data_IF_234688711195
#
_entry.id   IF_234688711195
#
_cell.length_a   1.000
_cell.length_b   1.000
_cell.length_c   1.000
_cell.angle_alpha   90.00
_cell.angle_beta   90.00
_cell.angle_gamma   90.00
#
_symmetry.space_group_name_H-M   'P 1'
#
loop_
_entity.id
_entity.type
_entity.pdbx_description
1 polymer ?
#
# COMPACT_ATOMS: atom_id res chain seq x y z
N UNK A 1 -57.20 -78.82 -10.72
CA UNK A 1 -57.72 -76.81 -10.53
C UNK A 1 -56.73 -76.49 -11.43
N UNK A 2 -56.81 -75.97 -13.00
CA UNK A 2 -56.01 -75.39 -13.74
C UNK A 2 -55.73 -73.53 -13.92
N UNK A 3 -54.78 -73.57 -13.38
CA UNK A 3 -53.83 -72.26 -12.94
C UNK A 3 -53.82 -71.75 -14.53
N UNK A 4 -54.41 -70.96 -15.10
CA UNK A 4 -53.93 -70.16 -16.49
C UNK A 4 -52.81 -69.13 -16.20
N UNK A 5 -51.64 -69.67 -16.79
CA UNK A 5 -51.21 -68.40 -17.26
C UNK A 5 -51.12 -67.51 -17.97
N UNK A 6 -51.28 -65.96 -17.95
CA UNK A 6 -51.54 -65.26 -18.59
C UNK A 6 -49.78 -64.53 -19.08
N UNK A 7 -49.40 -64.83 -20.10
CA UNK A 7 -48.47 -64.59 -20.96
C UNK A 7 -48.65 -62.80 -21.28
N UNK A 8 -48.56 -62.02 -20.96
CA UNK A 8 -48.61 -60.18 -21.28
C UNK A 8 -47.66 -60.09 -22.48
N UNK A 9 -48.19 -60.11 -23.62
CA UNK A 9 -47.53 -59.99 -24.69
C UNK A 9 -46.91 -58.07 -24.53
N UNK A 10 -45.40 -57.94 -24.34
CA UNK A 10 -44.64 -56.56 -24.15
C UNK A 10 -44.89 -56.25 -25.91
N UNK A 11 -46.15 -55.44 -26.74
CA UNK A 11 -45.92 -54.62 -27.69
C UNK A 11 -44.57 -53.86 -27.67
N UNK A 12 -43.62 -53.91 -28.54
CA UNK A 12 -42.95 -53.25 -28.87
C UNK A 12 -42.89 -52.11 -29.95
N UNK A 13 -43.42 -50.65 -28.84
CA UNK A 13 -43.50 -49.63 -29.80
C UNK A 13 -42.01 -49.47 -31.04
N UNK A 14 -42.41 -50.44 -31.72
CA UNK A 14 -41.14 -49.32 -32.92
C UNK A 14 -41.32 -48.00 -33.63
N UNK A 15 -41.47 -47.23 -32.81
CA UNK A 15 -41.37 -45.83 -34.02
C UNK A 15 -40.55 -46.08 -34.71
N UNK A 16 -41.19 -45.28 -35.96
CA UNK A 16 -40.55 -45.21 -36.96
C UNK A 16 -38.84 -44.37 -36.63
N UNK A 17 -37.83 -45.33 -36.94
CA UNK A 17 -36.39 -44.35 -37.01
C UNK A 17 -36.67 -43.66 -38.46
N UNK A 18 -37.05 -42.26 -37.59
CA UNK A 18 -36.76 -41.22 -38.50
C UNK A 18 -35.14 -40.70 -38.10
N UNK A 19 -34.34 -41.22 -38.85
CA UNK A 19 -33.27 -41.19 -39.06
C UNK A 19 -32.96 -39.34 -39.58
N UNK A 20 -32.00 -38.83 -38.99
CA UNK A 20 -32.15 -36.95 -39.09
C UNK A 20 -31.40 -36.78 -40.12
N UNK A 21 -32.34 -35.46 -40.91
CA UNK A 21 -32.08 -35.52 -42.76
C UNK A 21 -30.69 -34.67 -42.09
N UNK A 22 -30.29 -34.92 -43.85
CA UNK A 22 -28.59 -34.13 -43.89
C UNK A 22 -29.03 -32.12 -43.51
N UNK A 23 -30.24 -32.34 -43.82
CA UNK A 23 -30.50 -30.87 -43.63
C UNK A 23 -30.64 -30.43 -42.06
N UNK A 24 -31.45 -30.81 -41.50
CA UNK A 24 -30.86 -31.20 -39.94
C UNK A 24 -29.77 -30.64 -39.44
N UNK A 25 -28.89 -31.80 -39.35
CA UNK A 25 -27.64 -32.06 -39.32
C UNK A 25 -26.91 -30.39 -40.04
N UNK A 26 -27.40 -29.99 -41.04
CA UNK A 26 -26.42 -29.05 -41.34
C UNK A 26 -27.10 -27.55 -40.51
N UNK A 27 -28.20 -27.26 -40.29
CA UNK A 27 -29.12 -26.13 -39.90
C UNK A 27 -28.82 -26.55 -38.01
N UNK A 28 -28.65 -27.18 -37.18
CA UNK A 28 -28.21 -28.29 -36.73
C UNK A 28 -26.55 -27.46 -36.01
N UNK A 29 -25.84 -28.04 -37.24
CA UNK A 29 -24.34 -27.48 -36.71
C UNK A 29 -24.14 -25.70 -36.91
N UNK A 30 -25.19 -25.42 -37.89
CA UNK A 30 -24.88 -23.90 -37.89
C UNK A 30 -25.34 -23.05 -36.53
N UNK A 31 -26.74 -23.57 -36.20
CA UNK A 31 -27.02 -22.97 -34.80
C UNK A 31 -25.96 -23.17 -33.59
N UNK A 32 -25.09 -23.70 -33.82
CA UNK A 32 -24.26 -24.35 -32.84
C UNK A 32 -23.05 -23.46 -32.68
N UNK A 33 -22.74 -23.37 -33.86
CA UNK A 33 -21.70 -22.05 -34.38
C UNK A 33 -21.87 -20.91 -33.86
N UNK A 34 -23.16 -20.45 -34.15
CA UNK A 34 -23.34 -19.26 -33.73
C UNK A 34 -23.53 -18.90 -32.15
N UNK A 35 -24.05 -20.14 -31.52
CA UNK A 35 -24.25 -20.60 -29.89
C UNK A 35 -22.53 -20.50 -29.57
N UNK A 36 -22.00 -21.04 -29.94
CA UNK A 36 -20.51 -20.98 -29.57
C UNK A 36 -19.45 -19.99 -29.60
N UNK A 37 -19.84 -18.66 -30.78
CA UNK A 37 -19.53 -17.51 -31.22
C UNK A 37 -20.15 -16.77 -30.03
N UNK A 38 -21.40 -16.87 -29.41
CA UNK A 38 -21.95 -16.02 -27.97
C UNK A 38 -21.28 -15.85 -27.35
N UNK A 39 -20.88 -17.80 -26.76
CA UNK A 39 -20.31 -18.17 -25.90
C UNK A 39 -18.88 -17.76 -25.27
N UNK A 40 -18.04 -17.64 -26.56
CA UNK A 40 -16.44 -17.19 -26.25
C UNK A 40 -16.31 -15.76 -26.10
N UNK A 41 -17.13 -15.11 -27.17
CA UNK A 41 -17.29 -13.08 -26.28
C UNK A 41 -17.57 -13.04 -24.86
N UNK A 42 -18.81 -14.08 -24.56
CA UNK A 42 -18.65 -13.57 -22.73
C UNK A 42 -17.60 -14.31 -22.64
N UNK A 43 -17.49 -15.25 -22.57
CA UNK A 43 -16.26 -15.66 -22.13
C UNK A 43 -14.46 -14.66 -21.76
N UNK A 44 -14.40 -14.20 -23.40
CA UNK A 44 -13.11 -13.36 -22.86
C UNK A 44 -13.77 -12.13 -22.64
N UNK A 45 -15.06 -11.29 -22.41
CA UNK A 45 -15.39 -10.47 -21.77
C UNK A 45 -15.03 -10.39 -20.45
N UNK A 46 -15.58 -11.88 -19.94
CA UNK A 46 -15.57 -11.82 -18.48
C UNK A 46 -14.12 -12.46 -18.25
N UNK A 47 -12.75 -13.21 -18.46
CA UNK A 47 -11.76 -12.74 -18.46
C UNK A 47 -10.57 -11.90 -18.54
N UNK A 48 -11.67 -10.61 -19.07
CA UNK A 48 -11.09 -9.30 -19.85
C UNK A 48 -11.37 -8.42 -17.90
N UNK A 49 -12.54 -8.31 -17.43
CA UNK A 49 -12.76 -8.23 -16.50
C UNK A 49 -12.39 -8.93 -14.81
N UNK A 50 -12.22 -9.51 -14.98
CA UNK A 50 -11.67 -10.83 -13.80
C UNK A 50 -9.59 -9.84 -13.93
N UNK A 51 -8.98 -9.65 -14.86
CA UNK A 51 -8.18 -9.57 -14.76
C UNK A 51 -7.55 -8.13 -14.78
N UNK A 52 -8.27 -7.25 -14.87
CA UNK A 52 -8.49 -5.87 -14.62
C UNK A 52 -9.09 -5.54 -12.90
N UNK A 53 -9.91 -6.16 -13.08
CA UNK A 53 -10.36 -6.40 -11.22
C UNK A 53 -9.23 -6.87 -10.28
N UNK A 54 -8.47 -8.17 -10.59
CA UNK A 54 -7.30 -8.28 -10.07
C UNK A 54 -5.79 -7.52 -10.46
N UNK A 55 -5.68 -7.05 -11.04
CA UNK A 55 -4.56 -6.31 -11.60
C UNK A 55 -4.99 -4.95 -9.71
N UNK A 56 -6.63 -4.38 -10.19
CA UNK A 56 -6.59 -3.37 -9.35
C UNK A 56 -6.90 -3.63 -7.87
N UNK A 57 -7.00 -4.32 -7.76
CA UNK A 57 -7.17 -5.15 -6.39
C UNK A 57 -5.42 -5.54 -5.57
N UNK A 58 -4.94 -5.76 -6.81
CA UNK A 58 -3.25 -6.18 -6.40
C UNK A 58 -2.54 -4.99 -5.82
N UNK A 59 -2.74 -3.68 -6.53
CA UNK A 59 -1.93 -2.63 -6.63
C UNK A 59 -2.39 -1.70 -5.75
N UNK A 60 -3.77 -2.22 -4.92
CA UNK A 60 -4.55 -1.28 -3.56
C UNK A 60 -4.04 -2.34 -2.47
N UNK A 61 -4.03 -3.87 -2.73
CA UNK A 61 -3.03 -4.09 -1.60
C UNK A 61 -1.08 -3.66 -1.65
N UNK A 62 -0.60 -3.29 -2.45
CA UNK A 62 0.53 -2.93 -2.27
C UNK A 62 0.71 -1.74 -1.48
N UNK A 63 -0.66 -0.66 -2.07
CA UNK A 63 -0.72 0.38 -1.17
C UNK A 63 -0.73 0.09 0.43
N UNK A 64 -2.10 -0.36 0.49
CA UNK A 64 -2.11 -0.43 1.79
C UNK A 64 -1.01 -1.21 2.96
N UNK A 65 -0.67 -2.12 2.14
CA UNK A 65 0.89 -2.90 2.52
C UNK A 65 2.48 -1.61 2.97
N UNK A 66 2.13 -0.67 1.99
CA UNK A 66 3.57 0.47 1.90
C UNK A 66 2.83 1.41 3.26
N UNK A 67 1.33 1.79 2.94
CA UNK A 67 1.02 2.84 4.54
C UNK A 67 1.20 2.18 5.52
N UNK A 68 0.45 0.90 5.87
CA UNK A 68 0.97 -0.20 6.87
C UNK A 68 2.45 -0.30 7.43
N UNK A 69 3.62 -0.25 6.73
CA UNK A 69 5.01 -0.48 6.59
C UNK A 69 5.32 0.97 7.37
N UNK A 70 4.99 2.19 6.34
CA UNK A 70 5.66 3.66 7.03
C UNK A 70 4.73 3.68 8.36
N UNK A 71 3.39 3.55 8.75
CA UNK A 71 2.30 3.59 9.95
C UNK A 71 3.39 2.97 10.89
N UNK A 72 3.84 1.95 10.80
CA UNK A 72 4.67 1.43 11.87
C UNK A 72 5.60 1.91 12.08
N UNK A 73 6.78 2.55 11.46
CA UNK A 73 8.03 3.00 11.51
C UNK A 73 7.37 4.63 12.22
N UNK A 74 6.26 5.46 11.38
CA UNK A 74 6.01 6.74 12.26
C UNK A 74 5.96 6.42 13.56
N UNK A 75 4.99 5.32 14.11
CA UNK A 75 4.30 4.70 15.26
C UNK A 75 5.07 5.00 16.23
N UNK A 76 6.35 4.53 16.07
CA UNK A 76 7.71 4.63 16.60
C UNK A 76 8.73 5.10 16.89
N UNK A 77 8.31 6.36 16.60
CA UNK A 77 9.18 8.07 16.24
C UNK A 77 9.53 8.12 17.59
N UNK A 78 10.88 8.10 18.15
CA UNK A 78 11.50 8.79 19.28
C UNK A 78 12.77 9.15 19.18
N UNK A 79 13.03 10.01 20.39
CA UNK A 79 13.55 10.87 20.05
C UNK A 79 15.12 10.10 21.15
N UNK A 80 16.57 9.74 20.47
CA UNK A 80 17.88 9.65 20.78
C UNK A 80 18.11 9.69 21.68
N UNK A 81 17.53 9.41 22.44
CA UNK A 81 18.28 9.62 24.31
C UNK A 81 19.69 9.35 24.54
N UNK A 82 20.21 11.01 25.03
CA UNK A 82 21.89 10.54 25.43
C UNK A 82 22.85 11.19 24.57
N UNK A 83 22.49 12.56 23.88
CA UNK A 83 23.64 13.52 23.45
C UNK A 83 22.77 14.59 22.83
N UNK A 84 23.12 15.33 23.76
CA UNK A 84 22.60 16.79 23.98
C UNK A 84 22.13 17.76 22.28
N UNK A 85 21.78 16.56 21.57
CA UNK A 85 20.97 17.10 20.35
C UNK A 85 20.12 17.38 20.10
N UNK A 86 19.47 17.54 18.79
CA UNK A 86 18.13 18.46 18.76
C UNK A 86 16.83 18.03 19.09
N UNK A 87 15.94 18.77 20.00
CA UNK A 87 15.32 18.49 20.98
C UNK A 87 13.63 17.97 20.10
N UNK A 88 14.26 17.53 18.99
CA UNK A 88 13.01 16.49 17.81
C UNK A 88 13.60 15.53 17.26
N UNK A 89 12.76 14.45 17.29
CA UNK A 89 12.93 13.35 17.37
C UNK A 89 12.53 12.65 15.31
N UNK A 90 12.02 14.38 14.96
CA UNK A 90 12.11 14.01 13.29
C UNK A 90 13.34 15.76 13.22
N UNK A 91 13.85 14.96 12.19
CA UNK A 91 15.08 16.09 11.94
C UNK A 91 14.15 16.89 10.03
N UNK A 92 13.18 16.42 9.53
CA UNK A 92 12.79 17.45 8.43
C UNK A 92 11.19 16.69 8.47
N UNK A 93 10.93 17.67 8.15
CA UNK A 93 9.11 17.34 7.62
C UNK A 93 8.69 18.39 6.25
N UNK A 94 8.67 17.98 5.48
CA UNK A 94 7.89 18.67 4.36
C UNK A 94 7.07 17.93 4.00
N UNK A 95 5.91 18.00 2.74
CA UNK A 95 5.29 17.65 2.07
C UNK A 95 5.38 16.15 1.30
N UNK A 96 6.71 16.44 0.65
CA UNK A 96 7.08 15.07 0.20
C UNK A 96 8.48 14.18 0.78
N UNK A 97 8.41 14.38 2.12
CA UNK A 97 9.79 13.99 2.63
C UNK A 97 9.65 13.84 4.03
N UNK A 98 9.67 12.96 4.55
CA UNK A 98 9.98 13.00 6.20
C UNK A 98 10.87 12.30 6.68
N UNK A 99 11.98 12.84 7.53
CA UNK A 99 12.86 12.37 8.06
C UNK A 99 13.29 12.15 9.76
N UNK A 100 13.25 11.04 10.16
CA UNK A 100 12.88 11.08 12.15
C UNK A 100 14.41 10.03 12.36
N UNK A 101 14.04 9.65 13.53
CA UNK A 101 14.43 8.71 14.20
C UNK A 101 13.32 7.80 14.98
N UNK A 102 13.52 6.54 14.90
CA UNK A 102 12.46 5.52 15.16
C UNK A 102 13.30 4.26 15.81
N UNK A 103 12.86 3.95 17.08
CA UNK A 103 12.84 2.14 17.45
C UNK A 103 12.64 1.19 17.12
N UNK A 104 11.48 1.48 15.96
CA UNK A 104 11.21 0.47 14.63
C UNK A 104 12.20 -0.86 14.45
N UNK A 105 12.38 -2.18 14.72
CA UNK A 105 13.14 -3.00 14.17
C UNK A 105 14.29 -3.31 15.48
N UNK A 106 14.66 -2.13 16.31
CA UNK A 106 15.40 -2.39 17.34
C UNK A 106 15.01 -3.76 18.26
N UNK A 107 15.94 -4.43 18.52
CA UNK A 107 15.73 -5.46 19.00
C UNK A 107 15.71 -5.34 20.83
N UNK A 108 15.23 -6.07 21.55
CA UNK A 108 14.87 -5.85 23.04
C UNK A 108 16.26 -5.67 23.85
N UNK A 109 17.58 -5.61 22.87
CA UNK A 109 18.93 -5.38 23.70
C UNK A 109 19.05 -3.96 23.47
N UNK A 110 19.40 -3.78 22.40
CA UNK A 110 19.80 -2.20 21.82
C UNK A 110 18.78 -1.79 20.95
N UNK A 111 17.96 -1.11 22.26
CA UNK A 111 17.11 0.26 21.75
C UNK A 111 18.08 1.18 21.37
N UNK A 112 18.70 1.21 19.94
CA UNK A 112 19.16 2.00 19.47
C UNK A 112 18.45 2.60 18.05
N UNK A 113 18.34 4.40 17.98
CA UNK A 113 17.29 4.64 16.93
C UNK A 113 17.94 4.58 15.58
N UNK A 114 17.22 3.96 14.72
CA UNK A 114 17.64 3.86 13.36
C UNK A 114 17.35 5.40 12.91
N UNK A 115 17.93 6.02 12.01
CA UNK A 115 17.21 7.16 11.17
C UNK A 115 16.26 6.42 10.01
N UNK A 116 15.44 7.61 9.52
CA UNK A 116 14.05 6.51 8.55
C UNK A 116 14.52 7.73 7.60
N UNK A 117 14.28 7.64 6.15
CA UNK A 117 13.95 8.57 5.55
C UNK A 117 12.85 7.97 4.59
N UNK A 118 11.54 8.83 4.31
CA UNK A 118 10.56 8.28 3.88
C UNK A 118 10.06 9.34 2.36
N UNK A 119 10.41 9.14 1.23
CA UNK A 119 10.17 9.54 0.28
C UNK A 119 9.63 9.32 -1.35
N UNK A 120 8.98 10.38 -2.00
CA UNK A 120 9.32 10.02 -3.24
C UNK A 120 10.31 9.99 -4.49
N UNK A 121 10.83 8.81 -4.98
CA UNK A 121 11.56 9.09 -5.88
C UNK A 121 11.54 8.42 -7.55
N UNK A 122 12.50 8.72 -8.44
CA UNK A 122 11.96 7.95 -9.90
C UNK A 122 12.09 6.74 -10.22
N UNK A 123 11.67 5.70 -8.77
CA UNK A 123 11.61 4.30 -8.88
C UNK A 123 10.57 4.07 -7.71
N UNK A 124 9.65 5.20 -7.50
CA UNK A 124 8.26 5.15 -6.51
C UNK A 124 8.56 5.77 -5.13
N UNK A 125 7.79 5.22 -4.26
CA UNK A 125 8.09 5.50 -2.72
C UNK A 125 8.74 4.54 -2.47
N UNK A 126 9.56 5.19 -1.25
CA UNK A 126 10.79 4.35 -1.03
C UNK A 126 11.13 4.80 0.72
N UNK A 127 11.76 4.05 1.49
CA UNK A 127 12.18 4.21 2.77
C UNK A 127 13.50 4.06 2.51
N UNK A 128 14.49 4.93 3.06
CA UNK A 128 16.20 4.52 3.33
C UNK A 128 16.48 4.96 4.71
N UNK A 129 17.01 4.28 5.18
CA UNK A 129 17.46 3.38 6.64
C UNK A 129 18.50 3.87 7.00
N UNK A 130 19.38 3.97 8.21
CA UNK A 130 20.38 4.04 8.45
C UNK A 130 20.69 3.71 10.00
N UNK A 131 22.06 2.79 10.04
CA UNK A 131 21.69 1.87 11.14
C UNK A 131 22.43 3.02 12.50
N UNK A 132 22.06 3.07 13.49
CA UNK A 132 22.89 3.99 14.40
C UNK A 132 24.34 3.84 14.08
N UNK A 133 25.70 5.05 14.36
CA UNK A 133 26.63 4.88 15.06
C UNK A 133 26.97 5.19 16.09
N UNK A 134 27.28 3.59 16.08
CA UNK A 134 28.38 3.08 17.75
C UNK A 134 29.66 3.82 17.83
N UNK A 135 30.44 4.15 19.18
CA UNK A 135 31.06 4.54 19.77
C UNK A 135 31.27 3.58 20.21
N UNK A 136 32.86 3.40 20.73
CA UNK A 136 33.52 2.40 21.58
C UNK A 136 33.41 2.27 23.54
N UNK A 137 32.08 2.13 23.38
CA UNK A 137 31.21 2.59 24.67
C UNK A 137 29.88 2.06 24.81
N UNK A 138 28.89 1.90 23.51
CA UNK A 138 27.74 1.48 23.10
C UNK A 138 26.79 2.89 23.03
N UNK A 139 27.33 3.56 23.37
CA UNK A 139 26.36 5.44 23.28
C UNK A 139 26.28 5.38 21.45
N UNK A 140 25.20 5.50 21.07
CA UNK A 140 24.59 6.32 20.11
C UNK A 140 24.90 7.83 19.82
N UNK A 141 26.04 8.10 19.26
CA UNK A 141 27.00 9.42 18.62
C UNK A 141 25.85 10.09 17.69
N UNK A 142 25.46 10.70 18.10
CA UNK A 142 24.80 12.08 17.02
C UNK A 142 25.83 12.99 16.11
N UNK A 143 26.77 12.00 15.70
CA UNK A 143 27.98 12.82 14.84
C UNK A 143 27.12 13.56 13.66
N UNK A 144 28.02 14.29 13.11
CA UNK A 144 27.76 15.00 11.88
C UNK A 144 26.57 13.84 10.47
N UNK A 145 27.38 13.05 10.72
CA UNK A 145 26.81 12.12 9.01
C UNK A 145 25.18 11.38 9.55
N UNK A 146 24.88 11.10 10.73
CA UNK A 146 23.61 10.64 11.22
C UNK A 146 22.56 11.86 11.36
N UNK A 147 23.44 13.11 11.59
CA UNK A 147 22.28 14.73 11.31
C UNK A 147 22.33 15.05 9.72
N UNK A 148 22.81 14.82 8.82
CA UNK A 148 23.10 14.94 7.71
C UNK A 148 21.27 14.61 7.28
N UNK A 149 20.40 15.16 6.48
CA UNK A 149 19.65 14.52 5.40
C UNK A 149 19.80 14.73 4.03
N UNK A 150 20.08 13.86 3.58
CA UNK A 150 20.21 13.45 2.26
C UNK A 150 19.17 14.40 1.38
N UNK A 151 19.00 14.15 0.20
CA UNK A 151 17.77 14.69 -0.64
C UNK A 151 17.31 12.58 -0.95
N UNK A 152 16.31 12.59 -1.31
CA UNK A 152 16.19 11.57 -1.97
C UNK A 152 16.78 10.90 -2.73
N UNK A 153 16.99 11.57 -3.84
CA UNK A 153 17.94 11.07 -5.00
C UNK A 153 19.22 10.74 -4.41
N UNK A 154 19.69 11.01 -3.54
CA UNK A 154 21.33 11.13 -3.02
C UNK A 154 21.23 10.15 -2.37
N UNK A 155 20.12 9.95 -1.41
CA UNK A 155 20.20 8.82 -0.56
C UNK A 155 20.53 7.79 -0.41
N UNK A 156 20.54 6.81 -2.00
CA UNK A 156 21.17 5.41 -1.99
C UNK A 156 22.75 5.22 -2.14
N UNK A 157 23.21 6.77 -2.34
CA UNK A 157 24.56 6.81 -1.96
C UNK A 157 25.43 6.90 -0.38
N UNK A 158 24.53 7.25 0.30
CA UNK A 158 24.95 7.65 1.50
C UNK A 158 25.10 6.75 2.78
N UNK A 159 25.18 5.00 2.03
CA UNK A 159 24.92 4.13 3.33
C UNK A 159 23.83 3.70 3.74
N UNK A 160 22.98 4.06 2.95
CA UNK A 160 21.88 3.25 3.31
C UNK A 160 21.16 2.09 3.17
N UNK A 161 20.18 1.58 3.77
CA UNK A 161 19.53 0.64 3.25
C UNK A 161 18.33 1.00 2.60
N UNK A 162 18.16 0.62 1.65
CA UNK A 162 16.83 0.64 0.59
C UNK A 162 15.90 0.24 0.58
N UNK A 163 14.87 0.62 0.80
CA UNK A 163 13.64 -0.41 0.66
C UNK A 163 12.50 0.40 -0.17
N UNK A 164 11.65 -0.31 -1.46
CA UNK A 164 10.70 0.13 -1.96
C UNK A 164 9.57 -0.24 -1.78
N UNK A 165 8.97 0.53 -1.25
CA UNK A 165 7.63 0.70 -0.30
C UNK A 165 6.30 0.24 -1.43
N UNK A 166 6.24 1.35 -2.68
CA UNK A 166 5.45 1.04 -3.76
C UNK A 166 6.33 1.01 -4.69
N UNK A 167 6.42 0.74 -5.90
CA UNK A 167 7.22 0.71 -6.90
C UNK A 167 6.43 1.42 -7.75
N UNK A 168 7.35 2.35 -8.79
CA UNK A 168 6.53 3.66 -9.93
C UNK A 168 6.52 1.74 -10.80
N UNK A 169 5.14 2.23 -11.28
CA UNK A 169 4.95 1.00 -12.76
C UNK A 169 5.19 1.75 -13.98
N UNK A 170 5.08 1.67 -15.17
CA UNK A 170 4.97 2.42 -16.54
C UNK A 170 3.94 2.97 -16.36
N UNK A 171 4.00 4.29 -16.59
CA UNK A 171 3.03 5.55 -16.95
C UNK A 171 2.18 5.94 -15.61
N UNK A 172 2.83 5.57 -14.41
CA UNK A 172 2.08 6.18 -13.22
C UNK A 172 3.20 6.65 -12.44
N UNK A 173 3.03 7.79 -11.82
CA UNK A 173 3.87 7.85 -10.17
C UNK A 173 3.37 8.58 -9.35
N UNK A 174 3.31 7.10 -8.25
CA UNK A 174 2.73 7.13 -6.88
C UNK A 174 2.99 8.31 -6.27
N UNK A 175 2.70 8.94 -6.02
CA UNK A 175 2.49 10.49 -4.82
C UNK A 175 2.73 10.16 -3.47
N UNK A 176 3.50 10.52 -2.50
CA UNK A 176 3.58 9.80 -1.09
C UNK A 176 3.42 11.69 -0.74
N UNK A 177 2.58 11.91 0.08
CA UNK A 177 2.00 13.53 0.68
C UNK A 177 2.16 13.29 1.97
N UNK A 178 2.91 14.28 3.01
CA UNK A 178 2.59 14.42 4.55
C UNK A 178 1.88 15.19 4.63
N UNK A 179 1.07 15.46 5.89
CA UNK A 179 0.13 16.29 6.30
C UNK A 179 0.54 16.38 7.60
N UNK A 180 0.98 17.55 8.37
CA UNK A 180 1.03 17.61 9.70
C UNK A 180 0.22 18.22 10.42
N UNK A 181 0.08 17.73 11.66
CA UNK A 181 -1.07 18.55 12.37
C UNK A 181 -0.90 18.49 14.25
N UNK A 182 -1.34 19.99 14.79
CA UNK A 182 -0.85 19.97 15.94
C UNK A 182 -2.12 20.10 16.83
N UNK A 183 -1.98 19.90 17.93
CA UNK A 183 -3.08 20.11 18.68
C UNK A 183 -3.39 21.77 18.90
N UNK A 184 -5.31 22.11 18.83
CA UNK A 184 -5.22 23.53 18.63
C UNK A 184 -4.86 24.23 19.96
N UNK A 185 -4.18 25.67 19.97
CA UNK A 185 -3.97 26.14 21.18
C UNK A 185 -5.11 26.78 21.39
N UNK A 186 -5.00 27.98 22.74
CA UNK A 186 -5.86 29.32 22.69
C UNK A 186 -5.86 30.01 21.97
N UNK A 187 -5.06 30.57 21.40
CA UNK A 187 -5.21 31.45 19.94
C UNK A 187 -5.77 30.74 18.75
N UNK A 188 -5.73 29.86 18.68
CA UNK A 188 -6.43 29.08 17.48
C UNK A 188 -7.96 29.24 18.12
N UNK A 189 -9.32 28.97 16.63
CA UNK A 189 -10.54 28.92 16.75
C UNK A 189 -10.45 27.48 17.49
N UNK A 190 -11.25 27.34 18.79
CA UNK A 190 -11.31 26.36 19.48
C UNK A 190 -12.34 25.04 19.62
N UNK A 191 -12.96 25.52 18.10
CA UNK A 191 -13.92 25.00 17.55
C UNK A 191 -13.30 23.44 16.42
N UNK A 192 -12.01 23.54 16.21
CA UNK A 192 -11.13 23.07 15.12
C UNK A 192 -10.57 22.00 15.56
N UNK A 193 -10.44 21.63 16.98
CA UNK A 193 -9.36 20.39 17.76
C UNK A 193 -8.57 20.39 17.32
N UNK A 194 -8.28 19.82 16.12
CA UNK A 194 -6.52 20.05 15.38
C UNK A 194 -6.66 20.85 14.26
N UNK A 195 -5.23 21.47 14.79
CA UNK A 195 -4.71 22.31 13.46
C UNK A 195 -3.91 21.71 12.33
N UNK A 196 -3.72 21.93 11.09
CA UNK A 196 -2.73 21.80 10.37
C UNK A 196 -1.62 22.60 9.58
N UNK A 197 -0.55 22.12 10.13
CA UNK A 197 0.68 22.73 9.83
C UNK A 197 0.54 22.58 8.46
N UNK A 198 1.00 23.73 7.97
CA UNK A 198 1.28 23.51 6.16
C UNK A 198 2.59 24.61 5.84
N UNK A 199 3.41 23.40 6.11
CA UNK A 199 4.59 23.95 5.91
C UNK A 199 5.29 24.78 4.09
N UNK A 200 5.14 25.68 4.62
CA UNK A 200 5.96 26.41 2.98
C UNK A 200 6.92 25.59 2.13
N UNK A 201 7.66 25.19 2.64
CA UNK A 201 9.06 24.72 2.41
C UNK A 201 9.24 23.27 3.66
N UNK A 202 9.52 23.68 4.59
CA UNK A 202 9.95 22.93 5.46
C UNK A 202 9.62 23.09 6.92
N UNK A 203 8.56 22.22 8.13
CA UNK A 203 8.66 22.67 9.00
C UNK A 203 9.78 23.30 10.10
N UNK A 204 9.67 23.85 10.69
CA UNK A 204 10.30 24.68 11.76
C UNK A 204 10.72 23.61 13.22
N UNK A 205 11.75 24.02 13.71
CA UNK A 205 11.94 22.91 14.91
C UNK A 205 10.71 23.48 16.02
N UNK A 206 10.30 24.11 16.32
CA UNK A 206 9.21 24.88 17.05
C UNK A 206 7.94 24.02 16.44
N UNK A 207 7.70 24.34 15.30
CA UNK A 207 6.65 23.39 15.03
C UNK A 207 6.80 21.93 15.34
N UNK A 208 7.65 21.37 14.78
CA UNK A 208 7.89 19.79 14.76
C UNK A 208 7.32 19.43 16.51
N UNK A 209 8.43 20.35 17.41
CA UNK A 209 7.94 19.78 18.73
C UNK A 209 5.81 20.00 19.35
N UNK A 210 5.45 20.69 18.44
CA UNK A 210 4.38 20.62 18.51
C UNK A 210 3.45 19.46 17.82
N UNK A 211 4.36 18.59 17.03
CA UNK A 211 3.26 17.60 16.59
C UNK A 211 2.88 16.77 16.93
N UNK A 212 1.46 16.32 16.80
CA UNK A 212 0.33 15.35 17.51
C UNK A 212 0.13 13.95 16.41
N UNK A 213 0.20 14.96 15.31
CA UNK A 213 -0.63 13.67 14.26
C UNK A 213 0.08 14.11 12.74
N UNK A 214 0.51 12.54 11.97
CA UNK A 214 1.13 12.69 11.12
C UNK A 214 -0.05 12.11 10.21
N UNK A 215 -0.60 12.82 8.98
CA UNK A 215 -1.23 11.72 8.14
C UNK A 215 -0.58 11.75 6.56
N UNK A 216 -0.04 10.15 5.99
CA UNK A 216 0.12 10.13 5.45
C UNK A 216 -0.78 10.24 3.58
N UNK A 217 -0.46 10.63 2.83
CA UNK A 217 -1.45 10.38 1.46
C UNK A 217 -0.72 10.09 0.66
N UNK A 218 -1.25 8.31 0.31
CA UNK A 218 -0.87 7.87 -0.77
C UNK A 218 -1.78 7.72 -2.39
N UNK A 219 -1.31 8.79 -2.98
CA UNK A 219 -2.02 8.69 -4.36
C UNK A 219 -1.54 7.80 -5.71
N UNK A 220 -1.72 6.78 -6.31
CA UNK A 220 -1.84 6.45 -7.60
C UNK A 220 -2.69 7.32 -8.52
N UNK A 221 -2.28 7.75 -9.31
CA UNK A 221 -3.05 8.12 -10.61
C UNK A 221 -3.23 7.04 -11.65
N UNK A 222 -3.00 6.39 -11.66
CA UNK A 222 -3.55 5.02 -12.74
C UNK A 222 -4.48 4.50 -11.92
N UNK A 223 -5.02 3.98 -10.52
CA UNK A 223 -6.06 3.86 -9.82
C UNK A 223 -7.12 5.17 -9.51
N UNK A 224 -6.89 6.29 -9.99
CA UNK A 224 -7.53 7.41 -9.42
C UNK A 224 -8.35 7.70 -8.12
N UNK A 225 -7.44 6.73 -7.02
CA UNK A 225 -7.81 6.82 -5.76
C UNK A 225 -6.53 7.37 -4.66
N UNK A 226 -6.93 7.78 -3.83
CA UNK A 226 -6.39 8.02 -2.75
C UNK A 226 -6.31 7.15 -1.59
N UNK A 227 -5.13 6.76 -1.18
CA UNK A 227 -5.62 6.08 0.42
C UNK A 227 -4.63 7.26 0.79
N UNK A 228 -5.14 7.42 2.27
CA UNK A 228 -4.88 7.74 3.89
C UNK A 228 -4.60 7.11 5.15
N UNK A 229 -3.53 7.44 5.76
CA UNK A 229 -3.49 6.70 7.23
C UNK A 229 -3.03 7.56 8.17
N UNK A 230 -3.53 8.29 8.79
CA UNK A 230 -2.84 8.82 10.34
C UNK A 230 -2.19 7.92 11.49
N UNK A 231 -1.70 8.74 11.76
CA UNK A 231 -0.58 8.03 12.99
C UNK A 231 -0.55 9.28 13.97
N UNK A 232 -1.22 8.70 15.18
CA UNK A 232 -0.87 9.42 16.64
C UNK A 232 0.37 9.36 17.06
N UNK A 233 1.27 10.64 17.12
CA UNK A 233 2.61 10.56 17.73
C UNK A 233 2.20 10.36 19.24
N UNK A 234 2.79 9.49 20.10
CA UNK A 234 2.85 9.25 21.65
C UNK A 234 3.70 10.16 22.05
N UNK A 235 3.86 11.31 22.07
CA UNK A 235 4.86 12.45 22.51
C UNK A 235 4.73 12.57 24.52
N UNK A 236 5.68 11.27 24.74
CA UNK A 236 6.09 10.70 26.17
C UNK A 236 6.74 12.23 26.14
N UNK A 237 6.34 13.35 27.17
CA UNK A 237 6.82 14.42 27.49
C UNK A 237 7.39 14.31 29.13
#
# INVERSE_FOLDING_TARGET
MSGSVLTKARARHEGPDSGFTLIEMMVAIGLFAVLMAMVSVFVVAGLGAIRDTASANWVQAQQQNALLAMSREVQYIDNPVNSGVPPSAILEATPGKLVFFTLSGAGPVDRLPYKIMLCTTDRGVEEFSWAPALTDGGAVLNTSPNMTVPTCDDAGGSGASRRVLLPKETGTDPSLVFQYWREATSADNPSTGDVELVPATQLTTAQLDQLTKITMVLSDPSLGRTLDQTVVLVNER
#
